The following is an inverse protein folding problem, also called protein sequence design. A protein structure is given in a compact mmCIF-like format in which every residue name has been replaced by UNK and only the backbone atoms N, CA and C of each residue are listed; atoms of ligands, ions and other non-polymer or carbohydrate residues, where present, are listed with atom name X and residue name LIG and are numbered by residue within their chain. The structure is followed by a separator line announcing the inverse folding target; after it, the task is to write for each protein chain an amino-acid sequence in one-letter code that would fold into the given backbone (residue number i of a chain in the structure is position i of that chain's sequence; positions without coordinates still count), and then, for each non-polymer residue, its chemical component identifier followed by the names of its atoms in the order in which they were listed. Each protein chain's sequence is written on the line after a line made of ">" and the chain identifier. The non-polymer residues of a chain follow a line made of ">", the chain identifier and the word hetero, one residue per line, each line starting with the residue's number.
data_IF_946364229557
#
_entry.id   IF_946364229557
#
_cell.length_a   1.000
_cell.length_b   1.000
_cell.length_c   1.000
_cell.angle_alpha   90.00
_cell.angle_beta   90.00
_cell.angle_gamma   90.00
#
_symmetry.space_group_name_H-M   'P 1'
#
loop_
_entity.id
_entity.type
_entity.pdbx_description
1 polymer ?
#
# COMPACT_ATOMS: atom_id res chain seq x y z
N UNK A 1 36.62 16.01 -56.70
CA UNK A 1 35.38 15.04 -55.59
C UNK A 1 36.44 14.97 -54.82
N UNK A 2 36.91 15.59 -53.72
CA UNK A 2 37.84 15.54 -52.40
C UNK A 2 36.49 14.96 -51.35
N UNK A 3 36.28 14.10 -50.64
CA UNK A 3 35.31 14.34 -49.14
C UNK A 3 36.65 13.92 -48.14
N UNK A 4 36.71 14.77 -47.68
CA UNK A 4 37.56 14.84 -46.36
C UNK A 4 36.28 14.53 -45.40
N UNK A 5 36.04 13.03 -44.59
CA UNK A 5 35.51 12.63 -43.65
C UNK A 5 36.21 13.35 -42.25
N UNK A 6 35.68 13.72 -41.76
CA UNK A 6 36.46 14.55 -41.05
C UNK A 6 36.21 13.83 -39.65
N UNK A 7 37.47 13.87 -38.53
CA UNK A 7 37.29 13.14 -37.32
C UNK A 7 36.63 13.93 -36.11
N UNK A 8 34.96 13.46 -35.65
CA UNK A 8 34.83 13.70 -34.47
C UNK A 8 34.94 13.00 -33.67
N UNK A 9 36.40 13.29 -32.57
CA UNK A 9 36.89 14.58 -31.98
C UNK A 9 35.35 14.72 -31.24
N UNK A 10 35.78 14.30 -29.84
CA UNK A 10 35.07 14.70 -28.36
C UNK A 10 33.80 13.94 -27.56
N UNK A 11 34.49 12.48 -27.42
CA UNK A 11 33.48 12.05 -26.67
C UNK A 11 33.16 13.58 -25.36
N UNK A 12 32.19 13.95 -25.43
CA UNK A 12 32.07 14.64 -24.24
C UNK A 12 32.00 14.24 -22.92
N UNK A 13 32.88 14.46 -21.85
CA UNK A 13 32.80 13.80 -20.97
C UNK A 13 31.69 14.59 -19.74
N UNK A 14 30.28 13.32 -19.24
CA UNK A 14 29.38 13.93 -18.85
C UNK A 14 29.38 14.71 -17.62
N UNK A 15 28.80 15.96 -18.08
CA UNK A 15 28.43 17.18 -17.16
C UNK A 15 27.41 16.44 -16.07
N UNK A 16 27.83 16.36 -14.77
CA UNK A 16 27.05 16.19 -13.93
C UNK A 16 26.14 17.35 -13.93
N UNK A 17 24.86 17.78 -14.11
CA UNK A 17 24.20 18.44 -14.13
C UNK A 17 23.47 18.22 -12.88
N UNK A 18 23.74 19.35 -12.13
CA UNK A 18 23.56 19.35 -10.55
C UNK A 18 22.11 20.36 -10.13
N UNK A 19 21.69 20.88 -11.85
CA UNK A 19 19.92 20.92 -11.55
C UNK A 19 19.09 20.03 -11.77
N UNK A 20 19.10 18.72 -11.87
CA UNK A 20 18.63 17.55 -11.93
C UNK A 20 17.84 17.24 -10.56
N UNK A 21 17.78 18.18 -9.59
CA UNK A 21 16.38 18.03 -8.72
C UNK A 21 15.35 18.98 -9.72
N UNK A 22 14.91 18.36 -10.63
CA UNK A 22 13.46 19.12 -10.76
C UNK A 22 12.66 18.20 -10.20
N UNK A 23 12.21 19.62 -9.37
CA UNK A 23 10.53 19.46 -8.52
C UNK A 23 9.91 18.52 -9.15
N UNK A 24 9.80 17.16 -8.49
CA UNK A 24 8.40 16.19 -9.22
C UNK A 24 7.39 17.06 -8.73
N UNK A 25 6.63 17.40 -10.09
CA UNK A 25 5.56 17.20 -10.27
C UNK A 25 4.70 16.55 -9.19
N UNK A 26 3.74 17.02 -8.16
CA UNK A 26 2.76 15.83 -8.11
C UNK A 26 1.81 15.20 -9.16
N UNK A 27 1.94 14.04 -9.31
CA UNK A 27 1.43 13.29 -10.59
C UNK A 27 -0.15 12.95 -9.71
N UNK A 28 -1.02 13.99 -10.88
CA UNK A 28 -2.53 14.01 -10.12
C UNK A 28 -3.07 12.80 -10.27
N UNK A 29 -2.44 11.79 -11.06
CA UNK A 29 -3.08 10.24 -10.77
C UNK A 29 -2.84 9.88 -9.54
N UNK A 30 -2.53 9.99 -8.97
CA UNK A 30 -2.07 9.12 -7.46
C UNK A 30 -3.08 9.30 -6.81
N UNK A 31 -4.76 8.69 -6.87
CA UNK A 31 -5.33 8.89 -5.68
C UNK A 31 -5.09 8.59 -4.41
N UNK A 32 -4.22 8.06 -4.24
CA UNK A 32 -3.60 8.30 -2.56
C UNK A 32 -3.01 9.67 -2.19
N UNK A 33 -2.34 11.03 -3.07
CA UNK A 33 -1.36 11.43 -2.58
C UNK A 33 -2.49 13.11 -2.20
N UNK A 34 -3.58 12.49 -2.28
CA UNK A 34 -5.00 13.01 -1.85
C UNK A 34 -5.71 13.19 -0.81
N UNK A 35 -5.70 11.74 0.08
CA UNK A 35 -6.42 11.40 1.29
C UNK A 35 -5.90 11.27 1.98
N UNK A 36 -6.43 11.81 3.17
CA UNK A 36 -6.08 12.20 4.27
C UNK A 36 -5.94 11.37 5.35
N UNK A 37 -4.83 10.68 6.39
CA UNK A 37 -4.60 9.19 6.95
C UNK A 37 -5.80 8.95 7.18
N UNK A 38 -6.60 10.22 7.80
CA UNK A 38 -8.35 9.62 8.51
C UNK A 38 -8.74 8.91 6.92
N UNK A 39 -9.10 8.84 6.29
CA UNK A 39 -9.86 8.64 5.23
C UNK A 39 -9.11 7.16 4.79
N UNK A 40 -7.50 7.26 4.55
CA UNK A 40 -6.83 5.83 4.79
C UNK A 40 -7.05 4.59 5.75
N UNK A 41 -7.05 5.38 6.99
CA UNK A 41 -7.74 4.44 8.18
C UNK A 41 -8.49 3.80 8.13
N UNK A 42 -9.84 4.88 7.85
CA UNK A 42 -11.71 4.57 7.90
C UNK A 42 -11.87 3.45 6.86
N UNK A 43 -10.87 3.86 5.56
CA UNK A 43 -10.92 2.56 4.17
C UNK A 43 -10.47 1.59 4.85
N UNK A 44 -9.18 1.40 5.19
CA UNK A 44 -8.41 0.25 5.89
C UNK A 44 -9.19 -0.76 7.32
N UNK A 45 -10.05 0.03 8.16
CA UNK A 45 -11.41 -0.33 9.02
C UNK A 45 -12.28 -1.19 8.22
N UNK A 46 -12.87 -0.41 7.00
CA UNK A 46 -14.14 -0.77 6.67
C UNK A 46 -13.24 -2.03 5.60
N UNK A 47 -12.19 -2.14 5.10
CA UNK A 47 -12.06 -3.34 3.95
C UNK A 47 -11.65 -4.63 5.21
N UNK A 48 -11.20 -4.43 6.46
CA UNK A 48 -10.86 -5.70 7.39
C UNK A 48 -12.52 -6.00 7.38
N UNK A 49 -13.42 -5.21 8.10
CA UNK A 49 -14.89 -5.63 8.57
C UNK A 49 -15.48 -6.03 6.81
N UNK A 50 -15.21 -5.92 6.05
CA UNK A 50 -15.51 -6.79 4.47
C UNK A 50 -15.13 -7.81 4.44
N UNK A 51 -14.13 -8.08 4.89
CA UNK A 51 -13.33 -9.85 4.71
C UNK A 51 -14.26 -10.72 5.82
N UNK A 52 -13.66 -9.76 7.24
CA UNK A 52 -14.57 -10.40 8.46
C UNK A 52 -15.88 -10.81 7.53
N UNK A 53 -16.93 -10.09 6.92
CA UNK A 53 -18.28 -10.98 7.11
C UNK A 53 -18.49 -12.00 5.36
N UNK A 54 -17.07 -11.51 5.06
CA UNK A 54 -17.04 -12.43 3.63
C UNK A 54 -16.71 -14.07 4.25
N UNK A 55 -15.67 -14.04 5.16
CA UNK A 55 -15.43 -15.01 6.26
C UNK A 55 -16.39 -16.04 6.78
N UNK A 56 -16.93 -15.27 7.85
CA UNK A 56 -18.53 -15.28 8.12
C UNK A 56 -19.33 -16.07 7.17
N UNK A 57 -19.70 -15.48 6.29
CA UNK A 57 -20.77 -16.14 5.41
C UNK A 57 -19.96 -17.81 4.32
N UNK A 58 -19.02 -17.29 4.80
CA UNK A 58 -18.34 -18.49 4.07
C UNK A 58 -17.93 -19.73 4.83
N UNK A 59 -18.25 -19.37 6.50
CA UNK A 59 -18.25 -20.62 7.48
C UNK A 59 -19.87 -20.96 7.64
N UNK A 60 -21.06 -19.97 7.06
CA UNK A 60 -21.91 -20.33 7.19
C UNK A 60 -22.51 -21.64 6.28
N UNK A 61 -21.46 -20.80 4.76
CA UNK A 61 -22.06 -22.15 3.70
C UNK A 61 -21.58 -23.07 4.17
N UNK A 62 -20.26 -23.61 4.65
CA UNK A 62 -19.48 -24.73 4.94
C UNK A 62 -20.78 -25.35 5.75
N UNK A 63 -21.16 -24.40 7.01
CA UNK A 63 -22.02 -25.22 8.08
C UNK A 63 -23.16 -25.79 7.72
N UNK A 64 -23.58 -25.21 6.76
CA UNK A 64 -25.07 -25.81 6.41
C UNK A 64 -24.91 -26.35 4.87
N UNK A 65 -23.16 -26.47 4.40
CA UNK A 65 -23.46 -27.93 3.12
C UNK A 65 -23.48 -26.96 1.81
N UNK A 66 -23.96 -25.95 1.62
CA UNK A 66 -23.97 -25.41 0.48
C UNK A 66 -22.85 -24.77 0.37
N UNK A 67 -21.73 -24.97 0.57
CA UNK A 67 -20.34 -24.75 0.01
C UNK A 67 -20.00 -25.28 -1.29
N UNK A 68 -19.93 -24.12 -2.10
CA UNK A 68 -19.38 -24.92 -3.92
C UNK A 68 -17.99 -25.14 -4.04
N UNK A 69 -16.93 -24.27 -3.34
CA UNK A 69 -16.11 -24.60 -3.13
C UNK A 69 -15.36 -24.15 -1.99
N UNK A 70 -14.88 -25.65 -1.07
CA UNK A 70 -14.34 -25.95 0.17
C UNK A 70 -12.99 -24.79 0.27
N UNK A 71 -11.95 -25.23 -0.73
CA UNK A 71 -10.72 -24.78 -0.58
C UNK A 71 -10.95 -22.66 -0.49
N UNK A 72 -11.77 -22.22 -1.56
CA UNK A 72 -11.98 -20.87 -1.53
C UNK A 72 -12.44 -20.41 -0.11
N UNK A 73 -13.82 -20.89 0.57
CA UNK A 73 -14.50 -20.91 1.27
C UNK A 73 -13.62 -20.89 2.75
N UNK A 74 -12.79 -21.75 2.59
CA UNK A 74 -11.23 -21.72 4.02
C UNK A 74 -9.89 -20.32 3.82
N UNK A 75 -9.95 -20.30 2.37
CA UNK A 75 -9.04 -19.38 2.25
C UNK A 75 -9.48 -17.94 2.49
N UNK A 76 -10.95 -17.30 2.06
CA UNK A 76 -11.78 -16.27 2.99
C UNK A 76 -12.11 -16.43 4.11
N UNK A 77 -12.39 -17.53 4.82
CA UNK A 77 -11.43 -17.75 6.48
C UNK A 77 -10.59 -17.42 6.99
N UNK A 78 -9.74 -17.88 6.62
CA UNK A 78 -7.92 -17.08 6.52
C UNK A 78 -7.72 -15.88 6.61
N UNK A 79 -7.91 -15.54 5.09
CA UNK A 79 -7.71 -14.07 4.93
C UNK A 79 -8.74 -13.11 6.42
N UNK A 80 -9.43 -13.56 6.64
CA UNK A 80 -10.45 -13.04 7.51
C UNK A 80 -9.64 -12.82 8.59
N UNK A 81 -9.16 -13.97 9.10
CA UNK A 81 -8.81 -13.79 10.12
C UNK A 81 -6.94 -13.35 10.50
N UNK A 82 -6.15 -13.54 9.19
CA UNK A 82 -5.03 -12.90 9.50
C UNK A 82 -5.14 -11.78 9.11
N UNK A 83 -6.43 -11.08 8.37
CA UNK A 83 -6.37 -9.64 8.48
C UNK A 83 -6.50 -8.71 9.47
N UNK A 84 -7.54 -9.53 10.34
CA UNK A 84 -7.97 -9.36 12.19
C UNK A 84 -6.96 -9.20 12.80
N UNK A 85 -6.30 -10.20 13.05
CA UNK A 85 -4.84 -10.09 13.64
C UNK A 85 -3.92 -9.19 13.27
N UNK A 86 -3.66 -8.64 11.80
CA UNK A 86 -3.06 -7.81 11.64
C UNK A 86 -3.34 -6.17 12.16
N UNK A 87 -4.56 -5.94 11.52
CA UNK A 87 -5.64 -4.56 11.97
C UNK A 87 -5.52 -4.39 13.50
N UNK A 88 -5.43 -5.73 14.81
CA UNK A 88 -5.39 -5.46 15.97
C UNK A 88 -4.03 -5.44 16.67
N UNK A 89 -2.88 -5.46 15.69
CA UNK A 89 -1.33 -5.34 15.73
C UNK A 89 -1.14 -3.92 15.53
N UNK A 90 -1.55 -3.28 14.43
CA UNK A 90 -1.71 -1.88 13.69
C UNK A 90 -2.45 -1.10 15.09
N UNK A 91 -3.42 -1.50 15.54
CA UNK A 91 -4.36 -0.88 16.47
C UNK A 91 -3.72 -0.46 18.09
N UNK A 92 -3.00 -1.57 18.29
CA UNK A 92 -2.19 -1.64 19.63
C UNK A 92 -1.04 -0.71 19.61
N UNK A 93 -0.03 -0.72 18.12
CA UNK A 93 0.85 0.34 17.72
C UNK A 93 0.49 1.48 17.73
N UNK A 94 -0.62 2.02 17.24
CA UNK A 94 -1.00 3.40 17.43
C UNK A 94 -1.48 3.92 18.28
N UNK A 95 -1.61 2.81 19.36
CA UNK A 95 -2.08 3.43 20.97
C UNK A 95 -0.82 3.78 21.66
N UNK A 96 -0.17 2.88 20.99
CA UNK A 96 1.15 2.82 21.90
C UNK A 96 1.93 4.26 21.24
N UNK A 97 1.97 4.07 20.26
CA UNK A 97 2.74 5.47 20.02
C UNK A 97 1.54 6.49 20.09
N UNK A 98 0.53 7.04 20.57
CA UNK A 98 0.06 7.91 21.02
C UNK A 98 0.22 8.30 22.52
N UNK A 99 0.32 6.89 22.94
CA UNK A 99 0.92 7.10 24.61
C UNK A 99 2.33 7.57 24.83
N UNK A 100 3.33 7.26 23.32
CA UNK A 100 4.63 7.49 24.25
C UNK A 100 4.17 8.93 23.71
N UNK A 101 4.12 9.63 22.50
CA UNK A 101 3.90 11.63 22.41
C UNK A 101 3.18 11.95 23.56
N UNK A 102 2.39 11.27 24.42
CA UNK A 102 1.88 12.02 25.43
C UNK A 102 2.65 11.84 26.50
N UNK A 103 3.66 10.82 26.56
CA UNK A 103 4.98 11.05 27.38
C UNK A 103 6.14 11.89 27.57
N UNK A 104 6.25 12.06 26.29
CA UNK A 104 7.33 13.04 25.94
C UNK A 104 7.08 14.46 26.57
N UNK A 105 5.74 14.49 26.57
CA UNK A 105 5.75 16.16 27.12
C UNK A 105 5.15 16.24 28.71
N UNK A 106 6.54 16.00 29.13
CA UNK A 106 7.00 16.71 30.67
C UNK A 106 8.30 17.11 30.58
#
# INVERSE_FOLDING_TARGET
>A
MIGTINSLSSLNPLKINLNAVQETQPDDNNELAGKSFQELLDGAVNDVNSTQIKGYDSMKEIATGKVVNLQEAVQKIEEAELTMKLALEVKNKAINAYREVMRMQV
#
